data_IF_140348564381
#
_entry.id   IF_140348564381
#
_cell.length_a   1.000
_cell.length_b   1.000
_cell.length_c   1.000
_cell.angle_alpha   90.00
_cell.angle_beta   90.00
_cell.angle_gamma   90.00
#
_symmetry.space_group_name_H-M   'P 1'
#
loop_
_entity.id
_entity.type
_entity.pdbx_description
1 polymer ?
#
# COMPACT_ATOMS: atom_id res chain seq x y z
N UNK A 1 23.37 -1.63 -19.43
CA UNK A 1 22.29 -1.61 -19.26
C UNK A 1 22.17 -1.76 -17.44
N UNK A 2 23.39 -1.28 -16.68
CA UNK A 2 23.73 -1.38 -15.28
C UNK A 2 23.39 -0.03 -14.26
N UNK A 3 22.94 0.95 -15.03
CA UNK A 3 22.92 2.33 -14.42
C UNK A 3 21.27 2.34 -13.66
N UNK A 4 20.20 1.44 -14.31
CA UNK A 4 19.39 1.49 -13.64
C UNK A 4 18.59 0.87 -12.06
N UNK A 5 19.93 0.10 -11.84
CA UNK A 5 20.28 -0.17 -10.43
C UNK A 5 20.14 0.85 -9.36
N UNK A 6 20.65 1.66 -9.17
CA UNK A 6 21.70 2.41 -8.40
C UNK A 6 21.32 4.04 -8.78
N UNK A 7 20.12 4.18 -9.17
CA UNK A 7 20.12 5.78 -9.26
C UNK A 7 18.81 5.94 -8.70
N UNK A 8 19.28 7.45 -7.42
CA UNK A 8 18.60 7.80 -6.77
C UNK A 8 16.81 8.20 -7.50
N UNK A 9 15.84 7.98 -6.72
CA UNK A 9 14.24 7.64 -7.22
C UNK A 9 14.15 10.06 -7.87
N UNK A 10 14.10 9.95 -9.00
CA UNK A 10 14.27 11.44 -9.81
C UNK A 10 12.86 12.10 -8.47
N UNK A 11 12.76 13.06 -8.75
CA UNK A 11 11.69 14.24 -7.97
C UNK A 11 10.08 13.48 -8.63
N UNK A 12 9.98 13.35 -9.87
CA UNK A 12 8.36 12.81 -10.33
C UNK A 12 8.25 11.18 -9.84
N UNK A 13 9.19 10.29 -9.16
CA UNK A 13 9.01 8.77 -9.14
C UNK A 13 8.46 9.03 -7.38
N UNK A 14 9.23 10.03 -6.69
CA UNK A 14 9.10 10.56 -5.12
C UNK A 14 7.74 11.10 -5.22
N UNK A 15 6.95 11.75 -6.07
CA UNK A 15 5.85 12.34 -6.25
C UNK A 15 5.02 11.28 -6.18
N UNK A 16 5.41 10.40 -7.53
CA UNK A 16 4.15 9.30 -7.69
C UNK A 16 4.12 8.36 -6.79
N UNK A 17 5.33 8.32 -5.71
CA UNK A 17 5.27 7.23 -4.70
C UNK A 17 4.41 7.67 -3.29
N UNK A 18 4.78 9.06 -3.42
CA UNK A 18 3.76 9.43 -2.19
C UNK A 18 2.10 9.58 -2.36
N UNK A 19 2.22 10.33 -4.15
CA UNK A 19 0.19 10.04 -4.20
C UNK A 19 -0.52 8.35 -4.03
N UNK A 20 0.77 7.61 -4.40
CA UNK A 20 0.25 5.76 -4.15
C UNK A 20 -0.74 5.67 -2.88
N UNK A 21 -0.16 6.67 -1.41
CA UNK A 21 -1.04 6.43 -0.57
C UNK A 21 -2.07 6.75 -0.29
N UNK A 22 -2.72 7.84 -0.81
CA UNK A 22 -4.03 8.70 -0.71
C UNK A 22 -4.64 8.16 -1.92
N UNK A 23 -3.88 8.01 -3.08
CA UNK A 23 -5.03 7.82 -4.09
C UNK A 23 -4.40 6.25 -4.64
N UNK A 24 -4.41 5.21 -3.82
CA UNK A 24 -3.77 4.17 -4.08
C UNK A 24 -4.44 3.07 -5.41
N UNK A 25 -5.83 3.58 -5.21
CA UNK A 25 -6.79 2.89 -6.09
C UNK A 25 -6.48 3.35 -7.88
N UNK A 26 -5.80 4.50 -7.87
CA UNK A 26 -5.12 5.11 -9.20
C UNK A 26 -4.17 4.95 -9.27
N UNK A 27 -3.25 5.27 -8.26
CA UNK A 27 -1.52 5.25 -8.86
C UNK A 27 -1.22 3.42 -8.87
N UNK A 28 -1.82 2.82 -8.04
CA UNK A 28 -1.32 1.58 -8.10
C UNK A 28 -1.52 0.41 -9.66
N UNK A 29 -3.34 0.70 -10.30
CA UNK A 29 -3.46 0.57 -11.85
C UNK A 29 -2.54 1.10 -12.76
N UNK A 30 -2.35 2.84 -12.53
CA UNK A 30 -1.39 3.57 -13.57
C UNK A 30 0.16 3.21 -13.26
N UNK A 31 0.93 2.81 -12.45
CA UNK A 31 2.09 2.23 -12.12
C UNK A 31 2.34 1.14 -12.88
N UNK A 32 1.31 0.10 -12.76
CA UNK A 32 1.41 -0.99 -13.38
C UNK A 32 1.52 -1.08 -15.10
N UNK A 33 0.34 -0.30 -15.17
CA UNK A 33 0.28 -0.09 -16.52
C UNK A 33 1.22 0.21 -17.50
N UNK A 34 2.01 1.14 -16.89
CA UNK A 34 3.33 1.89 -17.61
C UNK A 34 4.51 1.40 -17.25
N UNK A 35 4.79 1.08 -18.55
CA UNK A 35 6.17 0.62 -18.99
C UNK A 35 7.63 0.56 -17.73
N UNK A 36 7.56 2.01 -18.07
CA UNK A 36 8.93 2.43 -17.26
C UNK A 36 8.61 2.65 -15.98
N UNK A 37 7.21 2.76 -15.35
CA UNK A 37 7.40 3.19 -13.87
C UNK A 37 7.23 2.08 -13.19
N UNK A 38 6.14 0.96 -13.82
CA UNK A 38 6.36 -0.17 -13.15
C UNK A 38 7.77 -0.86 -13.21
N UNK A 39 8.63 -0.75 -13.71
CA UNK A 39 10.30 -1.46 -13.26
C UNK A 39 11.38 -0.63 -12.43
N UNK A 40 10.36 0.32 -11.95
CA UNK A 40 11.37 1.43 -10.63
C UNK A 40 11.17 0.32 -9.52
N UNK A 41 12.04 0.22 -8.69
CA UNK A 41 11.70 -0.97 -7.58
C UNK A 41 11.19 -0.53 -5.83
N UNK A 42 11.59 1.34 -6.21
CA UNK A 42 10.88 2.69 -5.70
C UNK A 42 9.92 2.69 -5.92
N UNK A 43 9.40 2.78 -6.63
CA UNK A 43 7.67 3.07 -7.36
C UNK A 43 7.06 2.05 -7.01
N UNK A 44 7.75 0.79 -7.51
CA UNK A 44 6.74 -0.71 -6.93
C UNK A 44 6.22 -0.53 -5.86
N UNK A 45 7.28 -0.71 -4.67
CA UNK A 45 7.14 -1.30 -3.50
C UNK A 45 6.12 0.35 -2.80
N UNK A 46 5.91 1.13 -3.45
CA UNK A 46 5.08 2.17 -2.39
C UNK A 46 4.09 2.20 -3.32
N UNK A 47 3.61 1.90 -4.58
CA UNK A 47 2.57 1.60 -4.88
C UNK A 47 1.66 0.49 -4.51
N UNK A 48 2.81 -1.03 -4.00
CA UNK A 48 2.04 -2.36 -3.40
C UNK A 48 1.42 -2.00 -2.06
N UNK A 49 2.59 -1.15 -1.05
CA UNK A 49 1.93 -0.74 0.04
C UNK A 49 1.16 0.25 -0.01
N UNK A 50 1.32 1.52 -0.84
CA UNK A 50 -0.35 1.78 -0.85
C UNK A 50 -1.73 1.03 -1.35
N UNK A 51 -1.75 0.34 -2.17
CA UNK A 51 -2.62 -0.59 -2.69
C UNK A 51 -3.30 -1.50 -1.32
N UNK A 52 -2.11 -2.36 -0.55
CA UNK A 52 -2.27 -2.81 0.46
C UNK A 52 -3.03 -2.46 1.31
N UNK A 53 -2.29 -0.61 2.02
CA UNK A 53 -2.97 -0.18 3.00
C UNK A 53 -4.08 0.33 2.35
N UNK A 54 -4.76 0.83 1.56
CA UNK A 54 -5.93 0.90 0.78
C UNK A 54 -6.99 -0.02 0.63
N UNK A 55 -6.56 -1.07 0.58
CA UNK A 55 -7.42 -2.38 0.32
C UNK A 55 -8.00 -2.87 1.93
N UNK A 56 -7.22 -2.85 2.55
CA UNK A 56 -6.97 -3.67 3.91
C UNK A 56 -7.81 -2.81 5.17
N UNK A 57 -6.86 -1.85 5.00
CA UNK A 57 -6.88 -0.32 5.76
C UNK A 57 -8.18 0.26 5.76
N UNK A 58 -8.32 0.97 4.63
CA UNK A 58 -9.72 1.94 3.79
C UNK A 58 -11.23 1.04 3.69
N UNK A 59 -10.78 0.19 2.62
CA UNK A 59 -11.87 -0.46 2.22
C UNK A 59 -12.25 -1.45 3.17
N UNK A 60 -11.52 -2.40 3.69
CA UNK A 60 -11.35 -3.54 4.48
C UNK A 60 -11.82 -3.29 5.75
N UNK A 61 -11.76 -2.31 6.12
CA UNK A 61 -12.07 -1.31 7.81
C UNK A 61 -13.51 -0.70 7.22
N UNK A 62 -13.73 -0.49 6.22
CA UNK A 62 -15.11 0.71 6.73
C UNK A 62 -16.12 -0.96 5.62
N UNK A 63 -15.88 -2.02 5.51
CA UNK A 63 -16.70 -2.95 4.87
C UNK A 63 -16.97 -3.93 6.24
N UNK A 64 -15.42 -3.94 7.04
CA UNK A 64 -15.95 -4.66 8.32
C UNK A 64 -16.73 -3.92 9.45
N UNK A 65 -16.99 -2.35 9.08
CA UNK A 65 -17.48 -1.45 10.41
C UNK A 65 -19.08 -1.93 9.84
N UNK A 66 -19.51 -1.75 8.46
CA UNK A 66 -21.09 -1.63 8.11
C UNK A 66 -21.46 -3.18 8.08
N UNK A 67 -20.76 -4.24 7.88
CA UNK A 67 -21.16 -6.07 8.20
C UNK A 67 -21.57 -5.77 9.78
N UNK A 68 -20.23 -5.31 11.20
CA UNK A 68 -20.90 -5.59 12.09
C UNK A 68 -21.51 -4.71 12.74
N UNK A 69 -22.04 -3.14 12.46
CA UNK A 69 -23.04 -2.27 12.58
C UNK A 69 -24.14 -2.71 12.25
N UNK A 70 -24.39 -3.95 11.02
CA UNK A 70 -25.94 -4.66 10.46
C UNK A 70 -25.99 -5.70 11.50
N UNK A 71 -24.95 -6.43 11.77
CA UNK A 71 -25.04 -7.72 12.96
C UNK A 71 -25.77 -7.22 14.38
N UNK A 72 -25.22 -5.98 14.70
CA UNK A 72 -24.99 -5.38 16.12
C UNK A 72 -26.16 -4.64 16.41
N UNK A 73 -27.06 -4.24 15.04
CA UNK A 73 -28.16 -2.95 14.92
C UNK A 73 -29.30 -2.66 16.42
N UNK A 74 -29.31 -4.32 16.83
CA UNK A 74 -30.45 -4.18 17.97
C UNK A 74 -30.01 -3.90 18.86
N UNK A 75 -28.86 -3.88 19.73
CA UNK A 75 -27.89 -3.54 20.34
C UNK A 75 -27.26 -2.16 20.55
N UNK A 76 -27.88 -1.15 20.47
CA UNK A 76 -27.08 0.11 20.49
C UNK A 76 -26.30 0.80 21.43
N UNK A 77 -26.68 0.28 22.60
CA UNK A 77 -25.26 0.53 23.47
C UNK A 77 -24.37 -0.28 23.40
N UNK A 78 -23.95 -1.73 22.79
CA UNK A 78 -22.88 -1.83 21.77
C UNK A 78 -22.23 -1.09 20.49
N UNK A 79 -23.09 -0.52 19.90
CA UNK A 79 -22.41 -0.08 18.80
C UNK A 79 -22.07 1.70 19.43
N UNK A 80 -22.55 2.22 20.21
CA UNK A 80 -21.74 3.26 21.26
C UNK A 80 -20.58 3.09 21.83
N UNK A 81 -20.34 2.09 22.26
CA UNK A 81 -19.37 1.85 22.88
C UNK A 81 -17.90 1.58 22.04
N UNK A 82 -18.15 0.39 20.76
CA UNK A 82 -17.24 0.39 19.86
C UNK A 82 -16.83 1.56 19.24
N UNK A 83 -17.78 2.35 18.70
CA UNK A 83 -17.84 3.48 18.32
C UNK A 83 -16.31 3.94 18.36
N UNK A 84 -15.97 4.31 19.27
CA UNK A 84 -14.80 5.20 19.89
C UNK A 84 -13.16 3.83 19.25
N UNK A 85 -13.12 2.76 19.52
CA UNK A 85 -12.52 1.80 18.88
C UNK A 85 -12.40 1.89 17.43
N UNK A 86 -13.18 1.61 16.77
CA UNK A 86 -13.22 1.88 15.68
C UNK A 86 -12.68 3.10 14.97
N UNK A 87 -12.94 4.05 15.69
CA UNK A 87 -12.66 5.27 14.92
C UNK A 87 -11.46 6.16 15.28
N UNK A 88 -10.42 5.66 16.04
CA UNK A 88 -9.17 5.06 16.62
C UNK A 88 -8.47 4.37 15.59
N UNK A 89 -9.04 3.07 15.28
CA UNK A 89 -8.42 2.48 14.11
C UNK A 89 -8.48 2.87 13.19
N UNK A 90 -9.36 3.97 12.26
CA UNK A 90 -9.72 4.64 10.83
C UNK A 90 -8.31 5.70 11.48
N UNK A 91 -8.56 6.55 12.43
CA UNK A 91 -7.43 7.72 12.67
C UNK A 91 -5.73 6.66 12.41
N UNK A 92 -5.69 5.54 12.89
CA UNK A 92 -4.28 5.36 12.27
C UNK A 92 -4.12 4.76 11.38
N UNK A 93 -4.46 4.35 10.47
CA UNK A 93 -5.03 3.65 9.05
C UNK A 93 -4.25 5.07 8.21
N UNK A 94 -5.18 6.51 8.51
CA UNK A 94 -4.83 7.29 7.73
C UNK A 94 -3.44 7.95 8.53
N UNK A 95 -3.24 7.92 9.78
CA UNK A 95 -1.59 7.98 10.32
C UNK A 95 -0.90 7.23 9.51
N UNK A 96 -1.02 6.38 9.32
CA UNK A 96 -0.09 5.28 8.50
C UNK A 96 0.08 5.62 7.49
N UNK A 97 -1.19 5.88 6.24
CA UNK A 97 -1.24 6.80 4.70
C UNK A 97 -0.25 7.96 5.15
N UNK A 98 -0.21 8.89 6.25
CA UNK A 98 0.26 10.42 5.67
C UNK A 98 1.72 9.79 5.90
N UNK A 99 2.33 9.56 6.75
CA UNK A 99 3.51 8.51 6.96
C UNK A 99 4.11 8.15 6.01
N UNK A 100 3.39 7.32 5.29
CA UNK A 100 3.60 6.41 4.12
C UNK A 100 4.38 7.30 3.10
N UNK A 101 3.26 8.58 2.94
CA UNK A 101 3.18 9.84 2.07
C UNK A 101 4.42 10.64 1.98
N UNK A 102 4.74 10.99 3.23
CA UNK A 102 5.85 11.97 3.62
C UNK A 102 6.81 11.11 3.38
N UNK A 103 7.59 9.85 3.79
CA UNK A 103 8.21 9.83 3.72
C UNK A 103 8.74 8.91 2.29
N UNK A 104 7.63 8.13 1.42
CA UNK A 104 8.00 8.38 0.08
C UNK A 104 8.10 9.71 -0.60
N UNK A 105 7.67 10.88 -0.13
CA UNK A 105 7.97 12.06 -0.76
C UNK A 105 9.76 12.49 -0.62
N UNK A 106 10.50 12.22 0.70
CA UNK A 106 11.48 12.13 1.12
C UNK A 106 12.63 11.10 0.82
N UNK A 107 11.49 10.43 -0.87
CA UNK A 107 12.47 9.89 -1.19
C UNK A 107 13.16 8.00 -0.34
N UNK A 108 12.49 7.89 0.45
CA UNK A 108 12.89 7.05 1.83
C UNK A 108 11.76 5.91 1.65
N UNK A 109 12.19 4.75 1.76
CA UNK A 109 11.35 3.66 1.90
C UNK A 109 10.71 3.68 3.63
N UNK A 110 8.75 3.93 3.39
CA UNK A 110 8.12 3.59 4.17
C UNK A 110 7.81 2.05 5.47
N UNK A 111 8.98 2.49 6.46
CA UNK A 111 9.32 0.86 7.36
C UNK A 111 8.20 0.71 8.02
N UNK A 112 6.44 0.24 7.64
CA UNK A 112 5.26 -0.30 8.34
C UNK A 112 5.72 -1.21 8.82
N UNK A 113 5.81 -2.03 9.91
CA UNK A 113 5.70 -3.49 10.47
C UNK A 113 4.55 -4.48 10.09
N UNK A 114 4.97 -5.46 9.78
CA UNK A 114 3.85 -6.19 8.79
C UNK A 114 3.70 -6.63 7.42
N UNK A 115 3.60 -5.17 7.07
CA UNK A 115 2.90 -4.40 5.74
C UNK A 115 4.19 -4.72 4.85
N UNK A 116 5.26 -3.54 5.58
CA UNK A 116 6.28 -3.65 4.61
C UNK A 116 7.19 -5.09 4.46
N UNK A 117 6.91 -6.05 5.54
CA UNK A 117 7.58 -7.80 4.94
C UNK A 117 6.22 -8.09 4.04
N UNK A 118 5.32 -8.11 3.67
CA UNK A 118 4.23 -8.28 3.20
C UNK A 118 4.83 -7.85 1.57
N UNK A 119 4.66 -6.78 1.78
CA UNK A 119 5.06 -5.97 0.31
C UNK A 119 6.34 -6.79 -0.30
N UNK A 120 7.26 -6.74 0.65
CA UNK A 120 8.66 -7.11 -0.12
C UNK A 120 8.67 -8.73 -0.51
N UNK A 121 7.71 -9.50 0.55
CA UNK A 121 7.63 -10.84 0.00
C UNK A 121 6.66 -11.17 -1.44
N UNK A 122 5.68 -10.60 -1.58
CA UNK A 122 5.32 -10.12 -3.28
C UNK A 122 6.24 -10.17 -4.08
N UNK A 123 7.30 -9.01 -3.75
CA UNK A 123 8.37 -8.63 -5.10
C UNK A 123 8.99 -9.93 -4.63
N UNK A 124 9.77 -10.61 -4.17
CA UNK A 124 10.61 -11.99 -3.94
C UNK A 124 10.34 -13.12 -4.83
N UNK A 125 8.54 -13.27 -4.47
CA UNK A 125 7.44 -14.33 -5.02
C UNK A 125 8.00 -14.27 -6.43
N UNK A 126 7.55 -12.95 -7.11
CA UNK A 126 7.96 -12.80 -8.53
C UNK A 126 9.07 -13.12 -9.26
N UNK A 127 10.13 -12.63 -8.18
CA UNK A 127 11.66 -13.04 -8.66
C UNK A 127 11.68 -14.43 -9.27
N UNK A 128 11.43 -15.34 -7.90
CA UNK A 128 11.21 -16.61 -7.90
C UNK A 128 10.63 -17.18 -8.94
N UNK A 129 9.72 -16.72 -9.23
CA UNK A 129 8.73 -17.13 -10.70
C UNK A 129 9.29 -17.22 -11.91
N UNK A 130 9.67 -16.28 -12.16
CA UNK A 130 10.95 -16.11 -13.63
C UNK A 130 12.12 -16.38 -14.03
N UNK A 131 12.81 -16.85 -12.29
CA UNK A 131 14.40 -17.78 -12.59
C UNK A 131 13.64 -19.09 -12.16
N UNK A 132 12.99 -19.54 -12.43
CA UNK A 132 11.95 -20.96 -12.64
C UNK A 132 11.41 -21.57 -13.82
N UNK A 133 11.34 -20.84 -14.81
CA UNK A 133 10.75 -21.00 -16.15
C UNK A 133 11.91 -20.74 -17.04
N UNK A 134 13.01 -22.37 -16.91
CA UNK A 134 13.51 -22.31 -18.00
C UNK A 134 13.01 -22.33 -19.40
N UNK A 135 12.01 -22.13 -20.33
CA UNK A 135 11.21 -22.16 -21.47
C UNK A 135 11.80 -20.49 -22.34
N UNK A 136 11.97 -20.09 -21.96
CA UNK A 136 12.57 -18.37 -22.95
C UNK A 136 14.12 -18.21 -23.13
N UNK A 137 14.51 -19.77 -23.69
CA UNK A 137 15.98 -19.71 -23.80
C UNK A 137 15.83 -20.09 -25.23
#
# INVERSE_FOLDING_TARGET
MSDIKNSKPVHEDRLMAALAYPFWFLVFPLVYMTPDKRNIPFLKFHAYQGAALGLWGVAGLSLFRAVLSLMVRWFILFDVLLFPLLKMLEWLVLALVAYGTVWAYQGKYAEIPYLSDFVRSIGSSKAQAEEADPSEE
#
